data_IF_000459854911
#
_entry.id   IF_000459854911
#
_cell.length_a   1.000
_cell.length_b   1.000
_cell.length_c   1.000
_cell.angle_alpha   90.00
_cell.angle_beta   90.00
_cell.angle_gamma   90.00
#
_symmetry.space_group_name_H-M   'P 1'
#
loop_
_entity.id
_entity.type
_entity.pdbx_description
1 polymer ?
#
# COMPACT_ATOMS: atom_id res chain seq x y z
N UNK A 1 14.94 -22.88 25.66
CA UNK A 1 14.22 -22.37 24.33
C UNK A 1 13.40 -21.12 24.21
N UNK A 2 12.62 -21.06 25.45
CA UNK A 2 11.29 -20.08 25.87
C UNK A 2 11.74 -18.69 26.61
N UNK A 3 12.96 -19.23 27.29
CA UNK A 3 13.99 -18.10 27.72
C UNK A 3 14.16 -17.29 26.66
N UNK A 4 15.02 -17.21 25.91
CA UNK A 4 16.07 -16.81 24.60
C UNK A 4 14.75 -16.08 23.64
N UNK A 5 13.39 -16.73 23.49
CA UNK A 5 12.70 -15.93 22.94
C UNK A 5 12.21 -15.01 23.19
N UNK A 6 11.90 -14.46 24.17
CA UNK A 6 11.55 -13.86 25.44
C UNK A 6 12.40 -12.45 25.91
N UNK A 7 13.58 -13.24 25.58
CA UNK A 7 14.98 -11.98 25.51
C UNK A 7 14.67 -11.34 24.44
N UNK A 8 15.02 -11.75 23.20
CA UNK A 8 14.92 -11.25 21.76
C UNK A 8 13.82 -10.50 21.61
N UNK A 9 12.36 -10.83 22.11
CA UNK A 9 10.99 -9.98 22.21
C UNK A 9 11.39 -8.63 22.82
N UNK A 10 12.11 -8.64 24.24
CA UNK A 10 12.11 -7.27 24.57
C UNK A 10 13.39 -6.66 24.09
N UNK A 11 14.48 -7.18 23.41
CA UNK A 11 15.37 -6.35 22.22
C UNK A 11 15.17 -5.83 21.22
N UNK A 12 13.67 -6.55 20.86
CA UNK A 12 13.59 -5.90 19.58
C UNK A 12 11.94 -4.44 19.94
N UNK A 13 11.62 -4.78 21.22
CA UNK A 13 10.73 -3.60 21.71
C UNK A 13 11.70 -2.03 21.71
N UNK A 14 12.33 -1.68 22.48
CA UNK A 14 13.67 -1.28 22.41
C UNK A 14 13.64 -0.57 21.29
N UNK A 15 13.71 -1.28 19.88
CA UNK A 15 13.96 -0.62 18.68
C UNK A 15 12.59 0.18 17.91
N UNK A 16 11.39 -0.09 18.69
CA UNK A 16 10.33 0.94 17.78
C UNK A 16 10.55 2.01 18.17
N UNK A 17 11.53 2.47 17.13
CA UNK A 17 11.90 4.49 16.56
C UNK A 17 10.32 5.32 16.32
N UNK A 18 9.44 3.98 16.14
CA UNK A 18 8.00 5.09 15.47
C UNK A 18 6.89 4.36 15.65
N UNK A 19 5.63 4.76 16.42
CA UNK A 19 4.31 4.26 16.20
C UNK A 19 3.92 4.03 15.19
N UNK A 20 2.99 3.12 15.33
CA UNK A 20 1.78 2.88 13.87
C UNK A 20 1.33 4.28 13.27
N UNK A 21 0.81 4.72 14.60
CA UNK A 21 0.22 6.18 14.34
C UNK A 21 1.21 7.59 13.52
N UNK A 22 2.78 7.16 14.04
CA UNK A 22 3.44 8.58 13.27
C UNK A 22 3.77 7.53 11.86
N UNK A 23 3.74 6.21 11.64
CA UNK A 23 4.40 5.86 9.92
C UNK A 23 2.97 6.17 9.03
N UNK A 24 2.04 5.94 9.78
CA UNK A 24 0.71 6.60 9.27
C UNK A 24 0.68 8.11 8.69
N UNK A 25 1.09 8.82 9.48
CA UNK A 25 1.85 10.25 9.38
C UNK A 25 2.53 10.25 7.92
N UNK A 26 3.53 10.12 8.18
CA UNK A 26 4.38 9.59 7.65
C UNK A 26 4.35 9.49 6.03
N UNK A 27 3.17 8.11 5.93
CA UNK A 27 2.49 7.99 4.57
C UNK A 27 1.94 8.80 3.99
N UNK A 28 1.06 9.43 4.90
CA UNK A 28 0.09 10.48 4.53
C UNK A 28 0.71 11.91 3.60
N UNK A 29 1.57 12.31 4.47
CA UNK A 29 2.68 13.11 4.29
C UNK A 29 3.71 13.46 2.93
N UNK A 30 4.22 12.09 2.53
CA UNK A 30 5.09 11.79 1.36
C UNK A 30 4.01 11.80 0.50
N UNK A 31 2.64 11.12 0.35
CA UNK A 31 1.66 11.15 -0.57
C UNK A 31 1.33 12.41 -0.77
N UNK A 32 1.13 13.56 0.12
CA UNK A 32 0.47 14.89 0.09
C UNK A 32 1.90 15.30 -0.85
N UNK A 33 2.67 15.34 -0.19
CA UNK A 33 4.20 16.10 -0.96
C UNK A 33 4.35 15.47 -2.72
N UNK A 34 4.04 14.63 -2.82
CA UNK A 34 3.98 13.47 -4.19
C UNK A 34 2.80 14.69 -5.12
N UNK A 35 1.56 15.06 -4.90
CA UNK A 35 0.52 15.27 -5.31
C UNK A 35 0.52 16.48 -5.46
N UNK A 36 1.35 17.45 -4.46
CA UNK A 36 1.43 18.85 -4.27
C UNK A 36 2.43 19.31 -5.73
N UNK A 37 3.70 18.13 -5.67
CA UNK A 37 4.46 18.29 -6.82
C UNK A 37 3.76 17.85 -8.31
N UNK A 38 3.25 17.25 -8.54
CA UNK A 38 2.41 17.17 -9.45
C UNK A 38 1.37 17.52 -10.00
N UNK A 39 0.96 18.54 -8.86
CA UNK A 39 -0.29 19.49 -9.13
C UNK A 39 0.72 20.66 -9.02
N UNK A 40 1.19 21.61 -8.86
CA UNK A 40 1.99 22.71 -8.53
C UNK A 40 3.21 22.66 -9.38
N UNK A 41 4.72 21.78 -9.49
CA UNK A 41 5.73 22.19 -9.66
C UNK A 41 5.85 21.24 -11.34
N UNK A 42 5.55 20.26 -11.73
CA UNK A 42 5.57 19.18 -12.68
C UNK A 42 4.65 20.71 -13.91
N UNK A 43 3.87 21.04 -13.91
CA UNK A 43 3.11 22.01 -15.13
C UNK A 43 3.81 23.58 -14.87
N UNK A 44 4.88 23.62 -14.26
CA UNK A 44 5.93 24.92 -14.23
C UNK A 44 7.42 24.36 -14.77
N UNK A 45 7.78 23.49 -14.68
CA UNK A 45 9.08 22.23 -14.95
C UNK A 45 9.67 23.33 -16.17
N UNK A 46 10.95 23.97 -16.03
CA UNK A 46 11.76 24.61 -16.99
C UNK A 46 13.21 24.07 -17.03
N UNK A 47 13.26 23.01 -15.80
CA UNK A 47 14.75 22.73 -15.57
C UNK A 47 15.24 23.19 -14.79
N UNK A 48 16.61 22.81 -14.30
CA UNK A 48 17.70 23.57 -13.47
C UNK A 48 16.66 23.03 -11.99
N UNK A 49 17.38 24.29 -10.83
CA UNK A 49 16.71 23.95 -9.53
C UNK A 49 15.31 23.37 -9.13
N UNK A 50 14.99 23.86 -9.92
CA UNK A 50 13.21 23.12 -9.74
C UNK A 50 12.89 21.92 -10.24
N UNK A 51 13.78 21.24 -11.27
CA UNK A 51 13.84 20.21 -11.36
C UNK A 51 14.51 19.38 -10.58
N UNK A 52 15.52 19.76 -9.95
CA UNK A 52 16.09 18.85 -8.66
C UNK A 52 15.82 18.67 -7.53
N UNK A 53 14.29 19.61 -6.81
CA UNK A 53 13.30 19.40 -5.98
C UNK A 53 11.92 19.14 -6.21
N UNK A 54 11.58 19.00 -7.49
CA UNK A 54 11.02 18.18 -7.97
C UNK A 54 10.92 16.53 -7.81
N UNK A 55 12.36 16.08 -8.29
CA UNK A 55 12.86 15.08 -8.30
C UNK A 55 12.84 14.24 -7.01
N UNK A 56 13.42 15.12 -6.18
CA UNK A 56 13.68 14.84 -4.51
C UNK A 56 12.00 14.91 -3.98
N UNK A 57 10.98 15.57 -4.15
CA UNK A 57 9.56 15.31 -3.87
C UNK A 57 9.38 13.76 -3.98
N UNK A 58 9.36 13.80 -5.80
CA UNK A 58 9.49 11.95 -6.15
C UNK A 58 9.64 11.45 -4.86
N UNK A 59 11.22 11.04 -5.07
CA UNK A 59 11.71 10.25 -3.89
C UNK A 59 10.73 9.92 -2.46
N UNK A 60 10.44 10.98 -2.16
CA UNK A 60 9.61 11.08 -1.02
C UNK A 60 8.60 10.35 -0.91
N UNK A 61 7.73 10.87 -2.45
CA UNK A 61 6.44 10.16 -2.33
C UNK A 61 6.28 8.65 -2.62
N UNK A 62 7.32 8.24 -3.27
CA UNK A 62 7.67 6.72 -3.23
C UNK A 62 7.99 6.13 -2.43
N UNK A 63 8.04 6.41 -0.86
CA UNK A 63 7.89 5.93 0.58
C UNK A 63 6.56 5.88 0.95
N UNK A 64 5.59 6.54 0.92
CA UNK A 64 4.26 6.57 0.49
C UNK A 64 3.59 4.93 0.62
N UNK A 65 3.71 4.32 -0.65
CA UNK A 65 3.26 3.48 -1.40
C UNK A 65 3.61 2.21 -0.48
N UNK A 66 4.89 2.01 -0.24
CA UNK A 66 5.65 0.89 0.22
C UNK A 66 4.66 1.05 2.03
N UNK A 67 4.40 1.99 2.64
CA UNK A 67 3.72 2.40 4.05
C UNK A 67 2.49 1.95 3.92
N UNK A 68 1.80 2.37 2.33
CA UNK A 68 0.18 1.97 2.44
C UNK A 68 0.25 0.43 2.40
N UNK A 69 0.94 -0.38 1.74
CA UNK A 69 0.83 -1.95 1.38
C UNK A 69 0.93 -2.12 3.11
N UNK A 70 1.92 -1.92 3.45
CA UNK A 70 2.31 -2.73 5.19
C UNK A 70 1.56 -2.54 5.94
N UNK A 71 0.37 -1.05 5.74
CA UNK A 71 -0.68 -1.34 6.51
C UNK A 71 -1.71 -1.78 6.03
N UNK A 72 -1.75 -2.48 5.14
CA UNK A 72 -3.14 -3.25 4.21
C UNK A 72 -2.99 -4.59 4.50
N UNK A 73 -1.88 -4.77 5.16
CA UNK A 73 -1.31 -6.25 5.84
C UNK A 73 -1.55 -6.46 7.06
N UNK A 74 -1.03 -5.28 7.91
CA UNK A 74 -1.73 -5.28 9.23
C UNK A 74 -2.83 -4.84 9.58
N UNK A 75 -3.64 -4.47 9.04
CA UNK A 75 -5.05 -4.59 9.06
C UNK A 75 -5.65 -5.39 8.20
N UNK A 76 -5.17 -6.56 7.43
CA UNK A 76 -6.04 -7.78 7.68
C UNK A 76 -5.69 -8.51 8.58
N UNK A 77 -4.61 -9.02 8.83
CA UNK A 77 -4.16 -9.55 10.42
C UNK A 77 -5.37 -9.15 11.52
N UNK A 78 -5.18 -7.66 11.73
CA UNK A 78 -5.99 -7.29 12.85
C UNK A 78 -7.21 -6.41 12.82
N UNK A 79 -7.81 -6.82 11.43
CA UNK A 79 -9.43 -6.50 11.47
C UNK A 79 -10.25 -7.58 12.04
N UNK A 80 -11.40 -7.49 12.87
CA UNK A 80 -12.30 -8.25 13.27
C UNK A 80 -13.30 -9.15 12.05
N UNK A 81 -12.99 -8.03 10.52
CA UNK A 81 -14.16 -8.58 9.31
C UNK A 81 -13.28 -8.43 8.22
N UNK A 82 -13.01 -8.95 7.64
CA UNK A 82 -12.15 -8.81 6.22
C UNK A 82 -13.63 -8.09 5.13
N UNK A 83 -14.26 -8.94 5.28
CA UNK A 83 -15.50 -7.98 4.42
C UNK A 83 -15.91 -7.08 4.26
N UNK A 84 -16.07 -6.26 5.64
CA UNK A 84 -16.28 -4.87 5.96
C UNK A 84 -14.57 -3.93 5.59
N UNK A 85 -13.75 -4.79 5.76
CA UNK A 85 -12.60 -3.59 5.90
C UNK A 85 -12.48 -3.56 3.80
N UNK A 86 -12.44 -4.71 3.20
CA UNK A 86 -12.67 -5.13 1.36
C UNK A 86 -13.27 -3.76 1.56
N UNK A 87 -14.69 -4.01 2.12
CA UNK A 87 -15.85 -2.85 1.35
C UNK A 87 -15.62 -1.65 1.28
N UNK A 88 -15.41 -1.11 2.67
CA UNK A 88 -14.73 -0.04 3.07
C UNK A 88 -13.66 0.34 1.87
N UNK A 89 -12.70 0.01 1.60
CA UNK A 89 -11.39 0.12 0.95
C UNK A 89 -11.98 0.20 -0.31
N UNK A 90 -13.16 -0.45 -0.81
CA UNK A 90 -13.44 -0.48 -2.78
C UNK A 90 -14.32 0.96 -2.15
N UNK A 91 -15.55 0.97 -1.85
CA UNK A 91 -16.27 2.59 -0.98
C UNK A 91 -15.03 4.01 -1.26
N UNK A 92 -13.95 3.71 -0.62
CA UNK A 92 -13.26 4.77 -0.55
C UNK A 92 -12.85 4.85 -1.81
N UNK A 93 -12.20 3.86 -2.46
CA UNK A 93 -11.48 3.68 -3.94
C UNK A 93 -12.61 4.57 -5.09
N UNK A 94 -14.08 4.05 -5.15
CA UNK A 94 -14.75 4.95 -6.19
C UNK A 94 -15.11 6.36 -5.84
N UNK A 95 -15.02 6.58 -4.51
CA UNK A 95 -15.42 8.11 -4.20
C UNK A 95 -14.19 8.78 -4.72
N UNK A 96 -12.51 8.28 -4.32
CA UNK A 96 -11.57 8.98 -4.59
C UNK A 96 -11.40 9.05 -6.17
N UNK A 97 -11.92 8.06 -6.76
CA UNK A 97 -11.77 8.34 -8.34
C UNK A 97 -12.35 9.54 -9.36
N UNK A 98 -13.42 10.28 -8.41
CA UNK A 98 -13.67 11.11 -9.39
C UNK A 98 -12.38 12.26 -9.25
N UNK A 99 -12.07 12.73 -7.88
CA UNK A 99 -10.72 13.71 -7.84
C UNK A 99 -9.88 13.31 -8.44
N UNK A 100 -9.38 11.87 -8.54
CA UNK A 100 -7.89 11.53 -9.26
C UNK A 100 -8.27 12.07 -10.27
N UNK A 101 -9.23 11.38 -11.24
CA UNK A 101 -9.44 11.75 -12.68
C UNK A 101 -9.33 13.24 -13.03
N UNK A 102 -9.59 13.95 -12.36
CA UNK A 102 -9.99 15.64 -12.23
C UNK A 102 -9.00 16.12 -12.01
N UNK A 103 -7.89 15.67 -10.70
CA UNK A 103 -6.55 15.96 -10.97
C UNK A 103 -5.34 15.58 -12.36
N UNK A 104 -5.35 13.80 -12.73
CA UNK A 104 -4.14 13.46 -13.45
C UNK A 104 -4.75 13.89 -15.13
N UNK A 105 -6.26 13.81 -15.07
CA UNK A 105 -6.87 14.03 -16.70
C UNK A 105 -7.70 14.66 -17.11
N UNK A 106 -7.88 15.84 -16.15
CA UNK A 106 -8.60 17.26 -16.55
C UNK A 106 -10.32 16.09 -16.95
N UNK A 107 -11.03 15.00 -16.51
CA UNK A 107 -11.75 14.60 -17.25
C UNK A 107 -12.66 14.47 -15.83
N UNK A 108 -13.78 14.15 -16.08
CA UNK A 108 -14.66 12.83 -14.80
C UNK A 108 -14.18 11.83 -14.74
N UNK A 109 -14.44 11.13 -15.62
CA UNK A 109 -13.71 9.58 -15.78
C UNK A 109 -12.66 9.26 -17.14
N UNK A 110 -11.73 8.42 -16.30
CA UNK A 110 -10.74 7.98 -17.26
C UNK A 110 -10.33 6.62 -16.63
N UNK A 111 -10.67 5.95 -17.78
CA UNK A 111 -10.17 3.88 -17.39
C UNK A 111 -8.82 3.63 -17.58
N UNK A 112 -7.74 4.75 -17.96
CA UNK A 112 -6.71 4.36 -18.32
C UNK A 112 -6.17 4.43 -16.97
N UNK A 113 -6.39 5.04 -16.31
CA UNK A 113 -5.03 5.23 -14.46
C UNK A 113 -6.46 4.88 -13.59
N UNK A 114 -6.39 3.88 -12.81
CA UNK A 114 -7.26 3.95 -11.40
C UNK A 114 -6.41 4.39 -10.41
N UNK A 115 -6.94 5.10 -9.27
CA UNK A 115 -6.55 5.46 -8.37
C UNK A 115 -5.54 4.25 -7.20
N UNK A 116 -4.84 4.81 -6.13
CA UNK A 116 -4.44 3.93 -5.88
C UNK A 116 -4.64 2.42 -4.42
N UNK A 117 -5.72 2.94 -4.21
CA UNK A 117 -6.56 1.92 -3.32
C UNK A 117 -7.33 1.16 -3.97
N UNK A 118 -7.87 1.42 -5.28
CA UNK A 118 -8.04 -0.49 -6.47
C UNK A 118 -7.39 -1.05 -5.95
N UNK A 119 -5.42 -0.31 -6.28
CA UNK A 119 -4.39 -1.29 -6.12
C UNK A 119 -4.41 -2.15 -4.96
N UNK A 120 -4.45 -1.51 -3.85
CA UNK A 120 -4.35 -1.53 -2.28
C UNK A 120 -5.55 -2.95 -2.11
N UNK A 121 -6.79 -2.52 -2.41
CA UNK A 121 -7.55 -3.38 -2.55
C UNK A 121 -8.12 -4.66 -3.22
N UNK A 122 -6.83 -4.60 -4.69
CA UNK A 122 -6.60 -6.15 -5.42
C UNK A 122 -5.91 -6.70 -4.24
N UNK A 123 -4.47 -5.97 -3.32
CA UNK A 123 -3.79 -6.44 -2.97
C UNK A 123 -4.40 -7.45 -1.74
N UNK A 124 -5.05 -6.71 -1.03
CA UNK A 124 -5.98 -7.18 0.03
C UNK A 124 -6.90 -8.55 -0.39
N UNK A 125 -7.48 -8.56 -1.69
CA UNK A 125 -7.92 -9.69 -1.78
C UNK A 125 -7.04 -11.16 -2.19
N UNK A 126 -5.59 -10.85 -2.78
CA UNK A 126 -4.74 -11.32 -3.19
C UNK A 126 -4.25 -12.17 -1.60
N UNK A 127 -3.79 -11.33 -0.78
CA UNK A 127 -3.27 -11.88 0.66
C UNK A 127 -4.22 -12.68 1.23
N UNK A 128 -5.93 -12.35 0.77
CA UNK A 128 -7.18 -13.13 1.65
C UNK A 128 -6.86 -14.34 0.36
N UNK A 129 -7.17 -14.51 -0.50
CA UNK A 129 -7.10 -15.44 -1.40
C UNK A 129 -5.75 -16.75 -0.69
N UNK A 130 -4.49 -15.80 -0.41
CA UNK A 130 -3.51 -16.36 0.00
C UNK A 130 -3.49 -17.20 0.96
N UNK A 131 -4.19 -16.40 2.05
CA UNK A 131 -4.47 -17.23 3.45
C UNK A 131 -5.36 -18.61 3.74
N UNK A 132 -6.33 -18.29 2.54
CA UNK A 132 -7.83 -19.45 2.34
C UNK A 132 -6.52 -20.88 1.92
N UNK A 133 -5.81 -20.50 0.67
CA UNK A 133 -5.50 -21.35 0.04
C UNK A 133 -4.27 -22.01 1.24
N UNK A 134 -3.84 -21.21 2.00
CA UNK A 134 -2.44 -21.81 3.03
C UNK A 134 -3.66 -22.44 3.85
N UNK A 135 -4.70 -22.29 4.42
CA UNK A 135 -5.69 -22.85 5.42
C UNK A 135 -5.73 -24.50 4.90
N UNK A 136 -6.59 -24.39 3.57
CA UNK A 136 -7.03 -25.43 2.59
C UNK A 136 -5.69 -26.75 2.69
N UNK A 137 -4.59 -26.23 2.05
CA UNK A 137 -3.29 -26.97 1.75
C UNK A 137 -2.65 -26.93 2.63
N UNK A 138 -2.68 -27.13 3.84
CA UNK A 138 -2.24 -27.39 5.27
C UNK A 138 -1.20 -28.88 5.31
N UNK A 139 -2.26 -29.93 4.85
CA UNK A 139 -1.36 -30.88 4.33
C UNK A 139 -0.55 -32.01 3.14
N UNK A 140 -0.73 -30.87 2.32
CA UNK A 140 -0.10 -30.28 0.98
C UNK A 140 1.14 -30.08 0.75
N UNK A 141 2.23 -30.74 -0.57
CA UNK A 141 3.54 -29.97 -0.15
C UNK A 141 3.59 -28.62 -0.10
N UNK A 142 4.17 -27.78 0.72
CA UNK A 142 4.60 -26.44 0.66
C UNK A 142 4.79 -25.51 -0.42
N UNK A 143 5.37 -26.35 -1.57
CA UNK A 143 5.95 -25.90 -3.23
C UNK A 143 4.21 -25.56 -3.68
N UNK A 144 3.64 -26.34 -3.75
CA UNK A 144 2.20 -25.79 -4.37
C UNK A 144 1.84 -24.29 -3.58
N UNK A 145 1.42 -24.25 -2.49
CA UNK A 145 1.47 -22.84 -2.05
C UNK A 145 2.03 -21.71 -2.24
N UNK A 146 3.42 -21.68 -2.47
CA UNK A 146 4.20 -21.11 -2.97
C UNK A 146 4.22 -20.66 -4.24
N UNK A 147 3.83 -21.73 -5.42
CA UNK A 147 3.67 -21.44 -6.42
C UNK A 147 2.32 -20.75 -6.57
N UNK A 148 1.12 -21.12 -6.30
CA UNK A 148 0.02 -20.10 -6.34
C UNK A 148 0.18 -19.02 -5.36
N UNK A 149 0.95 -19.04 -4.70
CA UNK A 149 0.67 -17.32 -4.01
C UNK A 149 1.70 -16.58 -5.15
N UNK A 150 2.66 -17.48 -5.68
CA UNK A 150 3.45 -16.43 -6.71
C UNK A 150 2.73 -15.50 -7.92
N UNK A 151 1.64 -17.02 -8.60
CA UNK A 151 1.13 -16.73 -9.62
C UNK A 151 0.18 -15.78 -8.79
N UNK A 152 -0.69 -15.48 -7.72
CA UNK A 152 -1.41 -14.62 -7.58
C UNK A 152 -0.82 -12.68 -7.40
N UNK A 153 0.20 -13.08 -7.16
CA UNK A 153 1.34 -11.69 -7.13
C UNK A 153 1.20 -11.21 -8.28
N UNK A 154 1.92 -11.78 -9.16
CA UNK A 154 2.31 -11.99 -10.65
C UNK A 154 0.63 -11.31 -11.00
N UNK A 155 -0.35 -12.07 -11.07
CA UNK A 155 -1.94 -11.26 -11.91
C UNK A 155 -2.17 -10.06 -11.44
N UNK A 156 -2.02 -9.84 -10.19
CA UNK A 156 -2.47 -8.53 -9.17
C UNK A 156 -1.15 -7.70 -9.40
N UNK A 157 -0.44 -7.80 -10.36
CA UNK A 157 0.81 -6.26 -10.57
C UNK A 157 0.30 -6.07 -11.93
N UNK A 158 -0.04 -6.92 -13.09
CA UNK A 158 -0.72 -5.81 -13.95
C UNK A 158 -1.94 -5.45 -13.88
#
# INVERSE_FOLDING_TARGET
MIKTIKLEKKGLDNIKLLSGAQLKYIAFLSMLIDHVNKALIYPILDGGLLLEISDFFDVIGRIAFPLFAFFIVEGFFKTKSRKKYLANLLIFAVISEIPFDMFFSRTFFNTRANNVLFTLALSLITIWIIDILKSKLKNKPSILWYFSSVVLILISSF
#
